data_IF_729699538548
#
_entry.id   IF_729699538548
#
_cell.length_a   1.000
_cell.length_b   1.000
_cell.length_c   1.000
_cell.angle_alpha   90.00
_cell.angle_beta   90.00
_cell.angle_gamma   90.00
#
_symmetry.space_group_name_H-M   'P 1'
#
loop_
_entity.id
_entity.type
_entity.pdbx_description
1 polymer ?
#
# COMPACT_ATOMS: atom_id res chain seq x y z
N UNK A 1 21.23 6.78 76.33
CA UNK A 1 21.75 5.80 76.11
C UNK A 1 21.80 6.03 74.42
N UNK A 2 22.58 6.11 73.44
CA UNK A 2 22.85 6.64 71.93
C UNK A 2 22.53 5.10 71.57
N UNK A 3 21.70 4.38 70.48
CA UNK A 3 21.64 3.57 69.82
C UNK A 3 22.92 3.68 68.62
N UNK A 4 23.90 2.57 68.86
CA UNK A 4 24.95 2.44 67.62
C UNK A 4 24.08 2.07 66.72
N UNK A 5 24.07 2.89 65.60
CA UNK A 5 23.54 2.54 64.23
C UNK A 5 24.74 1.42 63.30
N UNK A 6 24.96 0.66 62.70
CA UNK A 6 25.38 -0.25 62.26
C UNK A 6 25.58 0.78 60.99
N UNK A 7 26.78 1.00 60.85
CA UNK A 7 27.46 1.55 59.27
C UNK A 7 27.27 0.11 58.25
N UNK A 8 26.33 0.39 57.32
CA UNK A 8 26.80 0.22 56.08
C UNK A 8 27.57 -0.04 55.47
N UNK A 9 28.54 -1.10 54.94
CA UNK A 9 29.98 -1.14 54.70
C UNK A 9 29.85 -0.19 53.21
N UNK A 10 30.87 0.87 52.56
CA UNK A 10 30.67 1.33 51.30
C UNK A 10 30.24 0.63 50.38
N UNK A 11 29.47 0.59 49.37
CA UNK A 11 29.29 -0.13 48.29
C UNK A 11 30.34 -0.10 46.92
N UNK A 12 30.86 -1.33 46.66
CA UNK A 12 32.01 -1.40 45.67
C UNK A 12 31.36 -1.18 44.24
N UNK A 13 32.14 0.06 43.89
CA UNK A 13 31.69 0.49 42.52
C UNK A 13 31.68 -0.39 41.24
N UNK A 14 32.55 -1.11 41.42
CA UNK A 14 32.94 -2.32 40.39
C UNK A 14 31.82 -3.16 40.29
N UNK A 15 30.95 -3.76 41.84
CA UNK A 15 30.29 -4.78 41.77
C UNK A 15 28.98 -4.08 41.12
N UNK A 16 28.42 -2.76 41.43
CA UNK A 16 27.28 -1.89 40.82
C UNK A 16 27.83 -1.52 39.17
N UNK A 17 28.55 -1.26 38.76
CA UNK A 17 28.78 -1.46 37.74
C UNK A 17 29.04 -2.47 36.84
N UNK A 18 29.45 -3.88 37.14
CA UNK A 18 29.40 -4.86 36.65
C UNK A 18 27.47 -5.45 37.08
N UNK A 19 26.95 -5.29 37.80
CA UNK A 19 25.22 -5.50 37.80
C UNK A 19 24.80 -4.51 37.12
N UNK A 20 24.97 -3.16 36.35
CA UNK A 20 24.53 -2.62 35.57
C UNK A 20 24.82 -3.04 34.04
N UNK A 21 26.22 -3.51 33.85
CA UNK A 21 26.63 -4.06 32.40
C UNK A 21 25.95 -5.29 32.45
N UNK A 22 25.22 -6.36 33.19
CA UNK A 22 24.76 -7.37 33.40
C UNK A 22 23.33 -7.13 33.20
N UNK A 23 23.05 -6.25 33.95
CA UNK A 23 21.20 -5.70 33.04
C UNK A 23 21.21 -5.44 31.72
N UNK A 24 22.15 -4.31 31.04
CA UNK A 24 21.58 -3.91 29.52
C UNK A 24 22.26 -5.52 28.87
N UNK A 25 23.11 -6.11 28.96
CA UNK A 25 23.17 -7.52 28.45
C UNK A 25 22.31 -8.45 28.75
N UNK A 26 21.20 -8.47 29.27
CA UNK A 26 19.84 -9.12 29.83
C UNK A 26 18.96 -8.67 28.84
N UNK A 27 19.24 -7.26 28.89
CA UNK A 27 17.82 -6.48 28.15
C UNK A 27 18.49 -6.34 26.10
N UNK A 28 19.44 -6.80 26.35
CA UNK A 28 20.09 -6.71 24.89
C UNK A 28 19.58 -8.21 24.29
N UNK A 29 20.31 -8.76 24.94
CA UNK A 29 19.15 -10.21 24.43
C UNK A 29 17.95 -10.57 24.41
N UNK A 30 17.31 -9.93 25.20
CA UNK A 30 15.86 -9.42 25.07
C UNK A 30 15.15 -9.07 23.63
N UNK A 31 15.57 -8.31 23.53
CA UNK A 31 15.63 -7.05 22.31
C UNK A 31 16.14 -8.27 21.05
N UNK A 32 17.11 -8.79 21.21
CA UNK A 32 17.62 -9.64 20.22
C UNK A 32 16.71 -11.19 19.58
N UNK A 33 16.16 -11.44 20.97
CA UNK A 33 15.45 -12.13 20.84
C UNK A 33 13.80 -11.93 19.78
N UNK A 34 13.19 -10.82 20.57
CA UNK A 34 12.22 -10.10 20.35
C UNK A 34 12.03 -9.25 18.56
N UNK A 35 13.37 -9.08 18.06
CA UNK A 35 13.56 -8.88 16.63
C UNK A 35 13.68 -10.05 16.06
N UNK A 36 13.99 -11.21 16.38
CA UNK A 36 13.77 -12.00 15.59
C UNK A 36 12.74 -12.85 15.12
N UNK A 37 12.18 -13.28 16.66
CA UNK A 37 10.44 -13.79 16.42
C UNK A 37 9.47 -12.14 15.29
N UNK A 38 9.88 -10.83 15.60
CA UNK A 38 8.85 -10.23 14.98
C UNK A 38 9.63 -10.66 13.15
N UNK A 39 10.72 -10.51 13.63
CA UNK A 39 11.48 -11.29 11.48
C UNK A 39 11.03 -12.32 10.96
N UNK A 40 10.95 -13.55 11.68
CA UNK A 40 9.93 -14.28 11.54
C UNK A 40 8.78 -14.61 11.11
N UNK A 41 8.21 -13.76 12.05
CA UNK A 41 6.45 -13.51 11.50
C UNK A 41 6.25 -12.79 10.34
N UNK A 42 7.38 -11.72 10.30
CA UNK A 42 7.18 -10.76 8.91
C UNK A 42 7.63 -11.83 7.48
N UNK A 43 8.53 -12.31 7.79
CA UNK A 43 8.91 -13.40 6.61
C UNK A 43 7.65 -14.86 6.52
N UNK A 44 7.19 -14.87 7.23
CA UNK A 44 5.96 -16.14 7.18
C UNK A 44 4.59 -15.03 6.28
N UNK A 45 4.76 -14.07 6.82
CA UNK A 45 3.72 -12.88 6.52
C UNK A 45 3.63 -12.58 4.85
N UNK A 46 4.62 -11.89 4.85
CA UNK A 46 5.41 -12.45 3.38
C UNK A 46 5.35 -13.27 2.03
N UNK A 47 5.78 -14.19 3.01
CA UNK A 47 5.08 -16.20 1.56
C UNK A 47 3.98 -16.11 2.18
N UNK A 48 3.35 -15.66 3.61
CA UNK A 48 1.79 -16.05 2.94
C UNK A 48 0.92 -15.51 1.66
N UNK A 49 1.38 -14.22 1.73
CA UNK A 49 1.31 -13.00 0.83
C UNK A 49 1.19 -13.09 -0.56
N UNK A 50 2.89 -13.74 -0.91
CA UNK A 50 3.37 -14.28 -2.20
C UNK A 50 2.51 -15.43 -2.71
N UNK A 51 2.22 -16.10 -2.10
CA UNK A 51 1.09 -17.36 -2.68
C UNK A 51 0.24 -16.87 -3.09
N UNK A 52 -0.70 -15.95 -2.59
CA UNK A 52 -1.66 -15.72 -2.72
C UNK A 52 -2.18 -14.56 -4.00
N UNK A 53 -1.36 -14.26 -4.34
CA UNK A 53 -1.44 -13.73 -5.94
C UNK A 53 -1.83 -11.92 -5.74
N UNK A 54 -1.98 -11.72 -4.03
CA UNK A 54 -2.73 -10.65 -3.68
C UNK A 54 -1.28 -9.35 -3.69
N UNK A 55 0.11 -9.67 -4.25
CA UNK A 55 0.94 -8.53 -4.22
C UNK A 55 0.44 -7.43 -5.31
N UNK A 56 0.94 -6.45 -5.22
CA UNK A 56 0.22 -6.15 -6.43
C UNK A 56 1.47 -5.97 -7.15
N UNK A 57 1.16 -5.93 -8.29
CA UNK A 57 2.24 -5.77 -9.43
C UNK A 57 2.57 -4.64 -9.21
N UNK A 58 4.03 -4.50 -9.94
CA UNK A 58 4.49 -3.11 -10.47
C UNK A 58 3.62 -2.16 -11.70
N UNK A 59 3.49 -0.87 -10.68
CA UNK A 59 2.76 0.14 -11.76
C UNK A 59 3.60 -0.25 -12.94
N UNK A 60 2.19 -0.06 -13.82
CA UNK A 60 3.12 0.29 -15.33
C UNK A 60 3.36 1.87 -15.03
N UNK A 61 4.57 1.95 -15.76
CA UNK A 61 5.29 3.49 -16.27
C UNK A 61 4.57 3.52 -17.54
N UNK A 62 3.34 4.01 -17.54
CA UNK A 62 2.48 4.43 -18.46
C UNK A 62 3.28 4.94 -19.58
N UNK A 63 3.68 6.23 -19.34
CA UNK A 63 4.54 7.21 -20.32
C UNK A 63 5.92 6.29 -21.17
N UNK A 64 5.98 5.22 -20.63
CA UNK A 64 7.44 4.19 -20.69
C UNK A 64 6.93 2.83 -21.63
N UNK A 65 5.49 2.81 -21.19
CA UNK A 65 4.97 1.55 -22.49
C UNK A 65 4.62 1.73 -23.82
N UNK A 66 4.88 1.02 -24.47
CA UNK A 66 4.89 1.43 -26.18
C UNK A 66 4.06 -0.27 -26.90
N UNK A 67 3.64 -0.33 -28.05
CA UNK A 67 3.51 -1.30 -28.65
C UNK A 67 2.65 -2.47 -27.63
N UNK A 68 2.59 -3.73 -27.71
CA UNK A 68 2.25 -4.98 -27.38
C UNK A 68 1.68 -5.05 -25.82
N UNK A 69 2.49 -4.32 -24.78
CA UNK A 69 3.30 -4.39 -23.21
C UNK A 69 1.83 -3.01 -23.11
N UNK A 70 1.88 -2.19 -24.17
CA UNK A 70 0.99 -1.22 -23.14
C UNK A 70 -0.67 -1.71 -23.50
N UNK A 71 -0.63 -2.61 -24.97
CA UNK A 71 -2.33 -3.18 -25.50
C UNK A 71 -2.90 -3.73 -24.42
N UNK A 72 -1.82 -4.46 -24.09
CA UNK A 72 -1.99 -6.01 -22.79
C UNK A 72 -2.64 -4.76 -21.63
N UNK A 73 -1.58 -3.89 -20.97
CA UNK A 73 -1.84 -3.19 -19.85
C UNK A 73 -3.19 -2.78 -20.11
N UNK A 74 -3.43 -1.82 -21.24
CA UNK A 74 -4.93 -1.39 -21.02
C UNK A 74 -6.33 -2.38 -21.05
N UNK A 75 -5.69 -3.68 -21.92
CA UNK A 75 -6.98 -4.78 -22.04
C UNK A 75 -7.15 -5.16 -20.42
N UNK A 76 -6.18 -5.76 -19.96
CA UNK A 76 -6.07 -5.85 -18.14
C UNK A 76 -6.89 -4.68 -17.33
N UNK A 77 -6.54 -3.47 -17.55
CA UNK A 77 -8.15 -2.31 -16.77
C UNK A 77 -9.32 -2.28 -17.53
N UNK A 78 -9.53 -2.57 -19.24
CA UNK A 78 -10.54 -2.70 -19.53
C UNK A 78 -11.53 -4.25 -19.18
N UNK A 79 -10.58 -5.53 -19.15
CA UNK A 79 -11.41 -6.30 -18.41
C UNK A 79 -12.02 -5.84 -16.51
N UNK A 80 -11.30 -5.23 -15.58
CA UNK A 80 -11.23 -4.81 -14.81
C UNK A 80 -13.02 -3.57 -14.73
N UNK A 81 -12.53 -2.71 -15.39
CA UNK A 81 -13.67 -1.46 -16.05
C UNK A 81 -14.87 -2.14 -16.00
N UNK A 82 -14.50 -3.56 -16.75
CA UNK A 82 -16.26 -3.75 -17.27
C UNK A 82 -16.78 -5.19 -16.39
N UNK A 83 -15.48 -6.05 -15.57
CA UNK A 83 -16.42 -6.75 -14.60
C UNK A 83 -16.73 -6.17 -13.41
N UNK A 84 -15.70 -5.17 -12.62
CA UNK A 84 -16.22 -4.72 -11.52
C UNK A 84 -16.29 -3.51 -11.48
N UNK A 85 -15.66 -2.44 -12.19
CA UNK A 85 -15.63 -0.49 -11.76
C UNK A 85 -17.42 -0.77 -12.82
N UNK A 86 -17.89 -0.55 -13.68
CA UNK A 86 -19.02 -0.42 -14.23
C UNK A 86 -19.80 -1.07 -13.20
N UNK A 87 -19.97 -2.49 -13.12
CA UNK A 87 -21.21 -3.61 -12.56
C UNK A 87 -21.28 -3.04 -10.66
N UNK A 88 -20.02 -2.74 -10.04
CA UNK A 88 -20.36 -2.41 -8.91
C UNK A 88 -20.49 -0.54 -8.40
N UNK A 89 -19.82 0.08 -9.24
CA UNK A 89 -19.74 1.63 -9.01
C UNK A 89 -20.55 2.36 -9.91
N UNK A 90 -21.53 1.76 -10.25
CA UNK A 90 -22.36 2.17 -11.51
C UNK A 90 -22.46 3.65 -11.97
N UNK A 91 -23.05 5.01 -11.07
CA UNK A 91 -22.87 6.04 -11.16
C UNK A 91 -21.66 6.70 -11.24
N UNK A 92 -20.49 6.24 -11.01
CA UNK A 92 -19.69 6.95 -10.17
C UNK A 92 -18.48 6.33 -11.49
N UNK A 93 -18.94 5.53 -12.36
CA UNK A 93 -18.62 4.66 -13.33
C UNK A 93 -18.54 5.49 -14.96
N UNK A 94 -19.93 6.18 -14.40
CA UNK A 94 -20.68 6.94 -15.53
C UNK A 94 -19.80 7.77 -15.92
N UNK A 95 -19.12 8.50 -15.33
CA UNK A 95 -17.77 9.63 -15.50
C UNK A 95 -17.16 9.20 -16.30
N UNK A 96 -16.62 7.96 -16.17
CA UNK A 96 -15.33 7.22 -17.41
C UNK A 96 -15.83 7.12 -18.81
N UNK A 97 -15.52 8.20 -19.29
CA UNK A 97 -15.63 8.32 -20.64
C UNK A 97 -15.09 7.57 -21.49
N UNK A 98 -15.93 6.55 -23.30
CA UNK A 98 -15.38 5.80 -23.95
C UNK A 98 -13.77 6.24 -24.13
N UNK A 99 -13.16 6.85 -24.18
CA UNK A 99 -11.91 7.63 -24.70
C UNK A 99 -10.72 7.24 -23.61
N UNK A 100 -11.45 6.88 -22.34
CA UNK A 100 -10.45 7.03 -21.45
C UNK A 100 -8.81 6.42 -21.89
N UNK A 101 -9.05 5.21 -22.41
CA UNK A 101 -7.92 4.89 -22.69
C UNK A 101 -6.92 5.28 -23.57
N UNK A 102 -7.46 6.49 -23.89
CA UNK A 102 -6.15 6.98 -24.58
C UNK A 102 -5.74 8.52 -24.17
N UNK A 103 -6.01 8.35 -22.62
CA UNK A 103 -5.90 9.56 -21.73
C UNK A 103 -4.77 8.98 -20.53
N UNK A 104 -3.38 9.26 -20.34
CA UNK A 104 -2.30 8.56 -19.98
C UNK A 104 -3.16 9.07 -18.39
N UNK A 105 -3.92 10.14 -18.26
CA UNK A 105 -3.77 10.45 -16.54
C UNK A 105 -4.94 9.38 -16.24
N UNK A 106 -6.07 9.46 -17.24
CA UNK A 106 -7.08 8.14 -16.82
C UNK A 106 -6.65 6.71 -16.94
N UNK A 107 -5.78 6.22 -17.69
CA UNK A 107 -5.22 4.95 -17.51
C UNK A 107 -4.42 4.87 -16.11
N UNK A 108 -3.85 6.08 -15.31
CA UNK A 108 -2.75 5.62 -14.13
C UNK A 108 -3.76 5.73 -13.20
N UNK A 109 -5.19 6.79 -13.31
CA UNK A 109 -6.09 6.67 -12.57
C UNK A 109 -6.91 5.51 -12.18
N UNK A 110 -7.41 4.93 -13.32
CA UNK A 110 -7.90 3.63 -13.17
C UNK A 110 -6.82 2.78 -12.78
N UNK A 111 -5.71 2.44 -13.24
CA UNK A 111 -4.52 1.22 -12.75
C UNK A 111 -4.80 1.62 -10.96
N UNK A 112 -4.25 3.00 -10.53
CA UNK A 112 -4.41 3.07 -9.23
C UNK A 112 -5.86 2.26 -8.49
N UNK A 113 -7.08 2.94 -9.08
CA UNK A 113 -7.95 2.30 -8.48
C UNK A 113 -7.97 0.91 -8.93
N UNK A 114 -7.70 -0.11 -9.62
CA UNK A 114 -7.69 -1.21 -10.14
C UNK A 114 -7.24 -2.09 -8.79
N UNK A 115 -5.79 -1.64 -8.65
CA UNK A 115 -4.85 -1.74 -7.60
C UNK A 115 -5.26 -1.80 -6.43
N UNK A 116 -5.52 -0.62 -6.26
CA UNK A 116 -6.05 -0.61 -4.42
C UNK A 116 -7.53 -1.21 -4.36
N UNK A 117 -8.22 -1.46 -5.48
CA UNK A 117 -9.44 -2.49 -5.31
C UNK A 117 -9.32 -3.68 -4.91
N UNK A 118 -8.06 -4.42 -5.61
CA UNK A 118 -7.73 -5.46 -5.64
C UNK A 118 -6.94 -5.92 -3.81
N UNK A 119 -6.06 -4.75 -3.36
CA UNK A 119 -5.88 -4.69 -2.28
C UNK A 119 -6.62 -4.96 -1.07
N UNK A 120 -7.68 -4.23 -1.71
CA UNK A 120 -8.97 -3.75 -0.20
C UNK A 120 -9.73 -4.88 -0.73
N UNK A 121 -10.17 -5.86 -1.51
CA UNK A 121 -11.65 -6.00 -1.59
C UNK A 121 -11.35 -7.77 -2.58
N UNK A 122 -10.31 -7.94 -3.16
CA UNK A 122 -10.46 -9.12 -3.50
C UNK A 122 -9.95 -10.26 -2.94
N UNK A 123 -9.64 -10.15 -1.72
CA UNK A 123 -9.73 -11.13 -0.16
C UNK A 123 -11.13 -12.00 -0.01
N UNK A 124 -10.59 -13.36 0.34
CA UNK A 124 -11.52 -13.70 0.55
C UNK A 124 -12.43 -13.64 1.91
N UNK A 125 -11.01 -13.40 3.06
CA UNK A 125 -11.65 -12.85 4.45
C UNK A 125 -11.40 -11.34 5.00
N UNK A 126 -12.26 -10.45 5.47
CA UNK A 126 -11.98 -9.08 5.81
C UNK A 126 -11.17 -9.39 7.34
N UNK A 127 -10.03 -9.03 7.25
CA UNK A 127 -9.29 -8.54 8.43
C UNK A 127 -9.83 -6.83 9.12
N UNK A 128 -9.97 -6.62 9.94
CA UNK A 128 -10.52 -5.94 10.89
C UNK A 128 -9.35 -4.83 10.23
N UNK A 129 -8.82 -4.30 10.08
CA UNK A 129 -7.68 -3.32 10.09
C UNK A 129 -7.66 -2.96 8.28
N UNK A 130 -8.38 -3.44 7.90
CA UNK A 130 -8.68 -3.64 6.39
C UNK A 130 -10.29 -2.54 6.50
N UNK A 131 -10.66 -2.36 7.26
CA UNK A 131 -12.40 -1.57 6.80
C UNK A 131 -12.46 -0.40 6.79
N UNK A 132 -11.34 0.47 7.65
CA UNK A 132 -11.69 1.74 7.39
C UNK A 132 -10.61 2.14 5.87
N UNK A 133 -9.70 1.48 6.12
CA UNK A 133 -9.53 1.68 4.33
C UNK A 133 -10.12 0.97 3.25
N UNK A 134 -11.05 0.45 3.90
CA UNK A 134 -12.34 -0.08 2.63
C UNK A 134 -13.23 1.10 2.76
N UNK A 135 -13.38 1.66 3.47
CA UNK A 135 -14.15 2.95 3.78
C UNK A 135 -14.28 4.40 3.20
N UNK A 136 -12.68 4.87 3.33
CA UNK A 136 -12.17 5.85 3.08
C UNK A 136 -11.90 5.55 1.24
N UNK A 137 -11.61 4.55 0.90
CA UNK A 137 -11.63 4.32 -0.54
C UNK A 137 -12.90 4.91 -1.09
N UNK A 138 -14.14 4.24 -0.56
CA UNK A 138 -15.30 4.47 -0.92
C UNK A 138 -15.91 5.62 -1.02
N UNK A 139 -15.71 6.32 0.49
CA UNK A 139 -16.05 7.74 0.86
C UNK A 139 -15.04 8.87 0.23
N UNK A 140 -14.03 8.91 -0.35
CA UNK A 140 -12.80 9.73 -0.80
C UNK A 140 -12.20 9.32 -1.86
N UNK A 141 -11.49 8.16 -2.03
CA UNK A 141 -10.95 7.72 -3.24
C UNK A 141 -11.84 7.88 -4.71
N UNK A 142 -12.83 6.94 -4.58
CA UNK A 142 -13.78 6.63 -5.53
C UNK A 142 -14.44 8.35 -6.13
N UNK A 143 -14.87 8.76 -4.90
CA UNK A 143 -15.45 9.76 -5.91
C UNK A 143 -14.81 11.38 -6.44
N UNK A 144 -13.75 11.02 -6.00
CA UNK A 144 -12.35 12.40 -6.20
C UNK A 144 -11.91 11.83 -7.47
N UNK A 145 -11.57 10.33 -7.96
CA UNK A 145 -11.28 9.96 -9.22
C UNK A 145 -12.20 9.56 -9.95
N UNK A 146 -13.33 9.45 -9.86
CA UNK A 146 -14.67 9.90 -11.04
C UNK A 146 -14.63 11.48 -11.57
N UNK A 147 -14.35 12.00 -10.47
CA UNK A 147 -14.26 13.63 -10.56
C UNK A 147 -13.30 14.15 -11.86
N UNK A 148 -11.94 13.23 -11.31
CA UNK A 148 -10.77 13.54 -12.16
C UNK A 148 -10.81 13.01 -13.75
N UNK A 149 -11.45 11.67 -13.70
CA UNK A 149 -11.66 10.84 -14.80
C UNK A 149 -13.01 11.71 -15.99
N UNK A 150 -13.83 12.10 -15.10
CA UNK A 150 -14.63 13.26 -16.30
C UNK A 150 -13.91 14.27 -16.17
N UNK A 151 -13.57 14.79 -15.16
CA UNK A 151 -12.41 16.35 -16.10
C UNK A 151 -11.31 16.37 -17.18
N UNK A 152 -10.82 14.65 -17.36
CA UNK A 152 -10.22 14.21 -18.32
C UNK A 152 -10.61 13.89 -19.50
N UNK A 153 -11.67 13.45 -19.55
CA UNK A 153 -12.32 12.45 -20.28
C UNK A 153 -13.87 13.73 -21.11
N UNK A 154 -14.34 14.42 -20.05
CA UNK A 154 -15.49 15.53 -20.73
C UNK A 154 -15.14 16.49 -21.66
N UNK A 155 -15.78 16.05 -22.82
CA UNK A 155 -16.18 17.07 -24.02
C UNK A 155 -14.52 16.46 -25.14
N UNK A 156 -14.15 15.56 -25.14
CA UNK A 156 -13.09 14.83 -25.89
C UNK A 156 -13.85 14.56 -26.97
N UNK A 157 -13.86 15.31 -27.84
CA UNK A 157 -14.74 15.01 -29.11
C UNK A 157 -13.50 14.84 -30.06
N UNK A 158 -12.14 14.60 -30.29
CA UNK A 158 -11.16 14.80 -31.17
C UNK A 158 -9.76 14.19 -30.41
N UNK A 159 -9.09 13.20 -30.39
CA UNK A 159 -8.00 12.96 -29.84
C UNK A 159 -7.03 13.12 -30.84
N UNK A 160 -6.67 13.77 -31.95
CA UNK A 160 -6.42 14.81 -33.11
C UNK A 160 -5.50 15.53 -32.12
N UNK A 161 -6.08 16.42 -31.30
CA UNK A 161 -5.09 17.46 -30.59
C UNK A 161 -3.87 16.78 -29.32
N UNK A 162 -3.51 15.58 -29.40
CA UNK A 162 -2.78 14.80 -28.63
C UNK A 162 -1.38 15.76 -28.70
N UNK A 163 -1.46 16.37 -27.02
CA UNK A 163 0.03 16.98 -26.94
C UNK A 163 1.17 16.09 -27.26
N UNK A 164 2.15 16.71 -28.83
CA UNK A 164 2.91 16.11 -29.09
C UNK A 164 3.79 15.42 -28.10
N UNK A 165 3.71 14.23 -28.21
CA UNK A 165 5.09 13.47 -27.54
C UNK A 165 6.48 13.98 -28.16
N UNK A 166 7.28 14.14 -26.95
CA UNK A 166 8.42 14.54 -26.98
C UNK A 166 9.13 13.99 -27.64
N UNK A 167 9.88 14.27 -29.15
CA UNK A 167 10.79 13.38 -29.52
C UNK A 167 11.89 13.23 -28.77
N UNK A 168 12.44 11.67 -28.34
CA UNK A 168 13.40 11.09 -28.31
C UNK A 168 14.31 10.86 -28.63
#
# INVERSE_FOLDING_TARGET
>A
MTADQPQLPPADPLAELAAVVGCHTDELAQLSSRYTEVRTDLDALLADNAGKGTVPLPAPRWHDLEGEARDEAIARLRGWVETVFRPVYGHLAANLGPCWAEHELALMVVDHLSETWAVLFARETRPQRVLSAQMEFLLRYMPAAADMLRAETYGCRDHSQRWPRAAS
#
